data_IF_339836582284
#
_entry.id   IF_339836582284
#
_cell.length_a   1.000
_cell.length_b   1.000
_cell.length_c   1.000
_cell.angle_alpha   90.00
_cell.angle_beta   90.00
_cell.angle_gamma   90.00
#
_symmetry.space_group_name_H-M   'P 1'
#
loop_
_entity.id
_entity.type
_entity.pdbx_description
1 polymer ?
#
# COMPACT_ATOMS: atom_id res chain seq x y z
N UNK A 1 13.07 8.56 8.80
CA UNK A 1 12.99 7.73 9.72
C UNK A 1 13.45 6.94 8.22
N UNK A 2 14.40 5.22 8.96
CA UNK A 2 14.00 4.39 7.50
C UNK A 2 13.00 3.98 7.63
N UNK A 3 11.93 3.50 6.46
CA UNK A 3 11.10 2.57 6.73
C UNK A 3 10.78 1.30 7.20
N UNK A 4 12.78 0.94 7.10
CA UNK A 4 12.93 -0.81 7.56
C UNK A 4 13.62 -0.79 9.08
N UNK A 5 13.60 0.24 9.72
CA UNK A 5 13.84 0.41 11.34
C UNK A 5 12.91 0.24 11.87
N UNK A 6 13.01 -0.91 13.19
CA UNK A 6 12.57 -1.28 14.11
C UNK A 6 12.71 -0.55 15.52
N UNK A 7 13.20 0.43 15.08
CA UNK A 7 13.47 0.99 17.13
C UNK A 7 12.12 1.55 17.79
N UNK A 8 11.15 1.59 17.49
CA UNK A 8 9.37 1.87 17.45
C UNK A 8 8.77 0.67 17.64
N UNK A 9 8.81 -0.66 17.62
CA UNK A 9 8.33 -1.92 17.30
C UNK A 9 8.57 -2.50 16.13
N UNK A 10 8.19 -3.86 16.42
CA UNK A 10 8.49 -4.93 15.02
C UNK A 10 7.19 -3.86 13.75
N UNK A 11 7.59 -4.20 12.28
CA UNK A 11 6.75 -3.50 11.31
C UNK A 11 6.89 -4.62 10.24
N UNK A 12 5.98 -5.03 9.11
CA UNK A 12 6.43 -6.07 8.25
C UNK A 12 7.07 -5.10 7.55
N UNK A 13 8.57 -5.30 6.54
CA UNK A 13 8.93 -5.07 5.36
C UNK A 13 9.49 -5.73 4.50
N UNK A 14 8.90 -7.38 4.29
CA UNK A 14 9.24 -8.19 3.45
C UNK A 14 10.04 -9.02 4.05
N UNK A 15 10.00 -9.84 2.98
CA UNK A 15 10.95 -11.10 3.84
C UNK A 15 12.70 -11.73 3.42
N UNK A 16 13.03 -12.78 3.46
CA UNK A 16 14.42 -13.04 3.55
C UNK A 16 14.75 -12.68 2.00
N UNK A 17 16.12 -11.95 1.83
CA UNK A 17 16.63 -11.46 0.54
C UNK A 17 16.34 -12.62 -0.13
N UNK A 18 16.85 -12.39 -1.74
CA UNK A 18 17.16 -13.91 -3.01
C UNK A 18 16.28 -14.27 -2.63
N UNK A 19 14.43 -14.37 -2.15
CA UNK A 19 13.50 -14.68 -2.63
C UNK A 19 12.66 -13.97 -4.20
N UNK A 20 12.47 -15.09 -4.72
CA UNK A 20 11.96 -14.62 -6.13
C UNK A 20 10.27 -13.83 -5.94
N UNK A 21 10.29 -13.50 -4.39
CA UNK A 21 8.72 -12.40 -4.49
C UNK A 21 9.20 -11.33 -4.06
N UNK A 22 8.06 -10.91 -4.60
CA UNK A 22 7.67 -8.67 -4.80
C UNK A 22 6.12 -8.77 -4.32
N UNK A 23 6.25 -7.94 -3.14
CA UNK A 23 4.84 -7.53 -3.34
C UNK A 23 4.59 -5.74 -3.75
N UNK A 24 3.70 -6.04 -4.48
CA UNK A 24 3.21 -4.15 -4.89
C UNK A 24 2.02 -3.92 -3.82
N UNK A 25 2.73 -2.75 -3.33
CA UNK A 25 1.79 -2.00 -2.44
C UNK A 25 1.26 -0.46 -3.24
N UNK A 26 0.54 0.15 -2.92
CA UNK A 26 -0.30 1.27 -3.38
C UNK A 26 -1.05 1.85 -2.52
N UNK A 27 -0.32 3.14 -1.97
CA UNK A 27 -1.40 3.82 -0.75
C UNK A 27 -1.92 4.94 -1.68
N UNK A 28 -2.81 5.58 -0.95
CA UNK A 28 -3.99 7.23 -1.01
C UNK A 28 -4.89 6.81 -1.66
N UNK A 29 -5.24 5.35 -2.13
CA UNK A 29 -6.14 5.37 -2.89
C UNK A 29 -7.43 5.36 -2.19
N UNK A 30 -9.04 5.20 -2.94
CA UNK A 30 -9.06 4.82 -4.20
C UNK A 30 -9.15 6.50 -4.94
N UNK A 31 -8.72 6.16 -6.07
CA UNK A 31 -8.76 7.39 -6.88
C UNK A 31 -9.01 7.09 -8.20
N UNK A 32 -9.96 7.76 -9.10
CA UNK A 32 -10.46 7.73 -10.31
C UNK A 32 -9.24 8.67 -10.77
N UNK A 33 -8.74 8.57 -12.83
CA UNK A 33 -9.45 7.30 -13.06
C UNK A 33 -8.03 6.26 -12.89
N UNK A 34 -6.86 6.93 -12.30
CA UNK A 34 -5.85 6.20 -12.08
C UNK A 34 -5.94 4.56 -11.27
N UNK A 35 -6.23 4.25 -10.51
CA UNK A 35 -6.78 3.26 -9.34
C UNK A 35 -7.30 2.16 -10.51
N UNK A 36 -8.30 2.56 -11.82
CA UNK A 36 -9.03 1.62 -12.04
C UNK A 36 -8.19 1.33 -13.52
N UNK A 37 -7.12 2.70 -13.80
CA UNK A 37 -5.97 2.16 -14.99
C UNK A 37 -4.98 1.02 -14.17
N UNK A 38 -4.95 1.21 -13.09
CA UNK A 38 -4.13 0.30 -12.39
C UNK A 38 -4.22 -1.22 -12.40
N UNK A 39 -5.86 -1.40 -12.06
CA UNK A 39 -6.95 -2.64 -11.76
C UNK A 39 -6.69 -3.28 -13.22
N UNK A 40 -6.23 -2.72 -14.44
CA UNK A 40 -6.38 -2.97 -16.10
C UNK A 40 -5.21 -3.64 -16.33
N UNK A 41 -3.68 -2.75 -15.57
CA UNK A 41 -2.53 -3.53 -15.85
C UNK A 41 -2.36 -4.61 -14.95
N UNK A 42 -2.61 -4.63 -14.27
CA UNK A 42 -2.48 -5.73 -13.03
C UNK A 42 -3.28 -6.86 -13.73
N UNK A 43 -4.52 -6.87 -14.32
CA UNK A 43 -5.36 -7.89 -14.79
C UNK A 43 -4.75 -8.71 -15.98
N UNK A 44 -3.77 -7.49 -16.86
CA UNK A 44 -2.86 -8.10 -18.00
C UNK A 44 -1.94 -9.24 -17.65
N UNK A 45 -1.10 -8.76 -16.55
CA UNK A 45 -0.07 -9.59 -16.30
C UNK A 45 -0.76 -10.60 -15.51
N UNK A 46 -2.01 -10.67 -14.76
CA UNK A 46 -2.34 -11.79 -13.81
C UNK A 46 -1.76 -11.67 -12.65
N UNK A 47 -1.58 -10.19 -11.88
CA UNK A 47 -0.93 -10.07 -10.73
C UNK A 47 -1.60 -9.42 -9.23
N UNK A 48 -1.84 -9.89 -8.36
CA UNK A 48 -2.19 -9.63 -7.44
C UNK A 48 -1.61 -8.62 -6.59
N UNK A 49 -2.01 -7.33 -6.45
CA UNK A 49 -1.50 -6.47 -5.05
C UNK A 49 -2.23 -6.14 -3.74
N UNK A 50 -1.39 -5.20 -3.26
CA UNK A 50 -2.22 -4.69 -1.92
C UNK A 50 -2.17 -3.55 -1.72
N UNK A 51 -3.55 -2.93 -1.32
CA UNK A 51 -3.82 -1.15 -1.33
C UNK A 51 -4.29 -0.78 -0.43
N UNK A 52 -3.42 0.34 0.00
CA UNK A 52 -3.89 1.17 1.53
C UNK A 52 -4.66 2.00 1.10
N UNK A 53 -6.00 1.97 1.36
CA UNK A 53 -6.60 2.95 0.94
C UNK A 53 -7.49 3.71 2.09
N UNK A 54 -7.77 5.23 1.83
CA UNK A 54 -7.79 6.26 2.55
C UNK A 54 -9.41 5.98 2.92
N UNK A 55 -9.89 6.18 4.27
CA UNK A 55 -11.33 5.58 4.64
C UNK A 55 -12.38 6.99 4.34
N UNK A 56 -11.83 8.25 4.04
CA UNK A 56 -12.56 9.12 3.17
C UNK A 56 -13.09 8.92 2.22
N UNK A 57 -11.74 8.58 1.54
CA UNK A 57 -12.15 8.38 -0.07
C UNK A 57 -12.98 7.21 -0.15
N UNK A 58 -12.88 5.68 0.50
CA UNK A 58 -13.88 4.82 0.17
C UNK A 58 -15.08 5.35 0.33
N UNK A 59 -15.08 6.12 1.33
CA UNK A 59 -16.68 6.42 1.50
C UNK A 59 -17.26 7.11 0.34
N UNK A 60 -16.55 8.31 -0.39
CA UNK A 60 -16.60 9.43 -1.82
C UNK A 60 -16.64 8.07 -3.14
N UNK A 61 -16.12 7.03 -2.61
CA UNK A 61 -15.89 6.19 -4.10
C UNK A 61 -15.78 4.25 -3.35
N UNK A 62 -16.82 4.11 -2.88
CA UNK A 62 -16.72 2.52 -2.53
C UNK A 62 -16.83 1.63 -3.75
N UNK A 63 -17.34 2.10 -5.05
CA UNK A 63 -17.45 1.41 -6.12
C UNK A 63 -16.26 0.94 -6.72
N UNK A 64 -15.50 1.92 -6.49
CA UNK A 64 -13.74 1.81 -7.10
C UNK A 64 -13.18 0.55 -6.10
N UNK A 65 -13.60 0.90 -4.36
CA UNK A 65 -12.94 -0.12 -3.38
C UNK A 65 -13.14 -1.71 -3.98
N UNK A 66 -14.45 -2.01 -4.13
CA UNK A 66 -15.60 -2.56 -4.71
C UNK A 66 -14.62 -3.30 -6.13
N UNK A 67 -14.33 -2.66 -6.73
CA UNK A 67 -13.37 -3.36 -8.18
C UNK A 67 -12.39 -3.91 -7.17
N UNK A 68 -11.34 -3.28 -6.79
CA UNK A 68 -10.28 -3.89 -5.84
C UNK A 68 -10.51 -5.15 -5.93
N UNK A 69 -11.42 -5.57 -4.73
CA UNK A 69 -11.26 -6.83 -4.21
C UNK A 69 -12.34 -7.32 -4.84
N UNK A 70 -12.72 -7.12 -6.04
CA UNK A 70 -13.58 -7.98 -7.30
C UNK A 70 -12.58 -8.89 -8.21
N UNK A 71 -11.22 -7.56 -8.33
CA UNK A 71 -10.68 -8.31 -8.84
C UNK A 71 -9.22 -9.16 -8.15
N UNK A 72 -9.48 -9.76 -6.65
CA UNK A 72 -8.94 -10.39 -6.21
C UNK A 72 -7.66 -9.99 -5.56
N UNK A 73 -7.43 -8.33 -5.29
CA UNK A 73 -6.55 -7.73 -4.63
C UNK A 73 -7.04 -7.16 -3.47
N UNK A 74 -5.73 -6.84 -2.40
CA UNK A 74 -5.68 -6.67 -1.28
C UNK A 74 -6.30 -5.53 -0.70
N UNK A 75 -7.57 -5.59 0.50
CA UNK A 75 -7.44 -3.71 0.98
C UNK A 75 -6.92 -3.77 2.26
N UNK A 76 -5.64 -2.96 1.81
CA UNK A 76 -5.38 -2.60 3.97
C UNK A 76 -6.22 -1.19 4.65
N UNK A 77 -5.94 -0.92 5.45
CA UNK A 77 -6.40 0.34 6.35
C UNK A 77 -5.15 1.48 5.84
N UNK A 78 -5.62 2.64 5.61
CA UNK A 78 -4.62 3.85 5.64
C UNK A 78 -4.94 4.86 6.56
N UNK A 79 -5.60 4.80 7.22
CA UNK A 79 -6.13 6.17 7.87
C UNK A 79 -7.78 6.44 7.65
N UNK A 80 -8.33 7.37 8.29
CA UNK A 80 -9.43 7.81 7.41
C UNK A 80 -9.32 9.56 6.65
N UNK A 81 -8.69 9.98 7.62
CA UNK A 81 -8.13 10.98 6.91
C UNK A 81 -6.77 11.54 6.39
N UNK A 82 -5.69 10.50 6.73
CA UNK A 82 -4.62 10.80 6.33
C UNK A 82 -3.18 11.50 7.06
N UNK A 83 -3.52 11.62 8.41
CA UNK A 83 -2.62 12.60 9.37
C UNK A 83 -1.85 11.99 9.27
N UNK A 84 -0.81 12.98 10.24
CA UNK A 84 0.64 12.13 10.41
C UNK A 84 0.79 11.78 11.64
N UNK A 85 0.43 10.86 11.97
CA UNK A 85 0.13 10.12 13.30
C UNK A 85 1.38 10.34 14.33
N UNK A 86 2.78 10.34 14.32
CA UNK A 86 2.83 10.82 15.74
C UNK A 86 3.04 11.90 16.36
N UNK A 87 2.09 13.13 15.92
CA UNK A 87 1.73 13.86 16.67
C UNK A 87 0.06 13.56 17.20
N UNK A 88 -0.37 12.57 16.99
CA UNK A 88 -1.64 12.50 17.23
C UNK A 88 -1.62 11.68 18.78
N UNK A 89 -2.70 11.84 19.82
CA UNK A 89 -2.84 11.49 20.87
C UNK A 89 -3.55 9.95 20.36
N UNK A 90 -3.83 9.04 21.40
CA UNK A 90 -3.81 7.55 21.20
C UNK A 90 -5.30 7.63 21.09
N UNK A 91 -5.98 8.12 21.77
CA UNK A 91 -7.46 8.60 21.05
C UNK A 91 -7.50 8.72 20.19
N UNK A 92 -7.21 9.50 19.35
CA UNK A 92 -7.29 10.25 17.88
C UNK A 92 -6.49 9.05 16.91
N UNK A 93 -4.93 8.31 17.23
CA UNK A 93 -4.99 7.50 16.46
C UNK A 93 -6.49 6.38 16.18
N UNK A 94 -6.66 6.08 17.58
CA UNK A 94 -7.39 5.22 17.53
C UNK A 94 -9.00 5.36 16.32
N UNK A 95 -9.43 6.59 17.14
CA UNK A 95 -10.28 7.29 15.93
C UNK A 95 -9.91 6.55 14.48
N UNK A 96 -9.05 7.59 14.02
CA UNK A 96 -8.42 7.57 12.43
C UNK A 96 -8.39 5.91 11.97
N UNK A 97 -8.06 4.80 12.93
CA UNK A 97 -7.91 3.48 12.85
C UNK A 97 -9.41 2.66 12.27
N UNK A 98 -10.40 3.44 13.24
CA UNK A 98 -11.60 2.84 13.26
C UNK A 98 -12.24 3.12 12.70
N UNK A 99 -12.45 4.45 12.15
CA UNK A 99 -13.41 5.60 11.47
C UNK A 99 -12.82 4.74 9.59
N UNK A 100 -11.00 4.58 9.47
CA UNK A 100 -11.27 3.61 8.26
C UNK A 100 -11.68 2.76 8.25
N UNK A 101 -11.65 1.74 9.28
CA UNK A 101 -12.02 0.33 9.25
C UNK A 101 -13.18 0.03 8.70
N UNK A 102 -14.26 1.16 9.49
CA UNK A 102 -15.80 1.39 9.26
C UNK A 102 -16.32 1.56 7.95
N UNK A 103 -15.48 2.67 7.03
CA UNK A 103 -15.70 3.33 6.09
C UNK A 103 -15.03 1.99 5.14
N UNK A 104 -14.31 1.18 5.15
CA UNK A 104 -13.93 -0.53 4.20
C UNK A 104 -14.63 -1.42 4.82
N UNK A 105 -14.89 -1.53 6.15
CA UNK A 105 -16.47 -2.46 6.30
C UNK A 105 -17.75 -2.53 5.85
N UNK A 106 -18.44 -1.00 5.94
CA UNK A 106 -19.55 -0.51 4.71
C UNK A 106 -19.22 -0.28 3.28
N UNK A 107 -18.07 -0.17 2.68
CA UNK A 107 -17.55 -0.56 1.23
C UNK A 107 -17.41 -1.92 0.60
N UNK A 108 -16.75 -2.88 1.32
CA UNK A 108 -16.46 -4.30 0.95
C UNK A 108 -16.88 -5.19 1.73
N UNK A 109 -17.33 -5.03 3.33
CA UNK A 109 -17.43 -6.23 3.92
C UNK A 109 -15.93 -6.43 4.83
N UNK A 110 -15.82 -7.69 4.80
CA UNK A 110 -14.68 -8.13 5.49
C UNK A 110 -13.28 -7.59 4.67
N UNK A 111 -11.60 -7.18 5.45
CA UNK A 111 -10.99 -6.76 4.78
C UNK A 111 -10.22 -7.32 5.25
N UNK A 112 -8.81 -6.87 5.11
CA UNK A 112 -7.29 -7.62 5.58
C UNK A 112 -7.26 -6.87 7.10
N UNK A 113 -6.63 -7.41 8.04
CA UNK A 113 -5.78 -6.55 9.63
C UNK A 113 -4.87 -5.82 8.83
N UNK A 114 -4.27 -5.34 7.72
CA UNK A 114 -3.05 -5.06 7.16
C UNK A 114 -3.27 -3.27 7.73
N UNK A 115 -2.53 -3.03 7.92
CA UNK A 115 -2.33 -1.07 8.27
C UNK A 115 -1.06 -0.82 7.85
N UNK A 116 -0.70 0.67 7.22
CA UNK A 116 0.44 1.50 6.75
C UNK A 116 0.24 2.60 7.01
N UNK A 117 1.01 3.07 7.98
CA UNK A 117 0.68 4.61 8.54
C UNK A 117 1.06 5.42 7.77
N UNK A 118 0.26 6.68 7.49
CA UNK A 118 0.50 7.76 6.47
C UNK A 118 2.12 8.37 6.84
N UNK A 119 2.67 8.61 5.59
CA UNK A 119 4.22 9.43 5.53
C UNK A 119 5.26 7.80 6.15
N UNK A 120 4.64 6.94 6.47
CA UNK A 120 5.67 5.81 7.21
C UNK A 120 5.37 6.42 8.83
N UNK A 121 5.08 7.39 9.16
CA UNK A 121 5.12 7.85 10.59
C UNK A 121 4.75 6.72 11.86
N UNK A 122 5.97 6.75 12.63
CA UNK A 122 5.17 5.95 13.58
C UNK A 122 6.25 6.15 14.60
N UNK A 123 5.67 5.59 15.82
CA UNK A 123 5.89 5.68 17.25
C UNK A 123 5.54 4.85 18.25
N UNK A 124 5.99 4.43 19.18
CA UNK A 124 5.19 3.47 19.97
C UNK A 124 4.22 3.13 20.22
N UNK A 125 3.21 4.62 20.48
CA UNK A 125 2.12 4.87 20.56
C UNK A 125 1.59 4.05 19.27
N UNK A 126 1.78 4.27 18.32
CA UNK A 126 0.99 4.14 16.95
C UNK A 126 0.87 2.48 16.68
N UNK A 127 1.92 2.09 16.70
CA UNK A 127 2.05 0.48 16.46
C UNK A 127 1.33 -0.36 17.52
N UNK A 128 1.41 0.50 19.18
CA UNK A 128 0.43 -0.36 20.18
C UNK A 128 -0.94 -0.17 19.88
N UNK A 129 -1.36 0.90 19.85
CA UNK A 129 -2.88 1.36 19.26
C UNK A 129 -3.36 0.42 17.99
N UNK A 130 -2.46 0.73 16.90
CA UNK A 130 -2.83 -0.15 15.96
C UNK A 130 -3.01 -1.81 16.27
N UNK A 131 -2.21 -2.32 16.94
CA UNK A 131 -2.20 -3.92 17.70
C UNK A 131 -3.45 -4.17 18.84
N UNK A 132 -3.68 -3.10 19.41
CA UNK A 132 -4.73 -3.50 19.92
C UNK A 132 -6.40 -3.16 19.52
N UNK A 133 -6.18 -2.82 18.86
CA UNK A 133 -6.96 -3.06 17.31
C UNK A 133 -7.14 -3.95 16.22
N UNK A 134 -6.10 -4.89 16.33
CA UNK A 134 -5.72 -6.20 15.77
C UNK A 134 -5.15 -5.94 14.74
N UNK A 135 -5.02 -4.63 14.07
CA UNK A 135 -4.30 -4.42 12.59
C UNK A 135 -2.28 -5.07 12.83
N UNK A 136 -1.79 -5.35 11.74
CA UNK A 136 -0.84 -5.56 11.78
C UNK A 136 0.36 -4.39 10.60
N UNK A 137 1.42 -3.87 10.93
CA UNK A 137 1.61 -2.73 10.84
C UNK A 137 2.48 -2.63 9.37
N UNK A 138 2.64 -2.48 7.91
CA UNK A 138 3.24 -2.98 7.11
C UNK A 138 3.36 -1.54 6.64
N UNK A 139 5.22 -1.87 6.33
CA UNK A 139 6.28 -0.94 5.75
C UNK A 139 6.55 -1.29 4.85
N UNK A 140 7.63 -0.68 3.81
CA UNK A 140 8.46 -0.92 2.93
C UNK A 140 10.00 -1.13 2.95
N UNK A 141 10.65 -1.83 1.82
CA UNK A 141 11.86 -1.44 1.50
C UNK A 141 12.49 -1.05 0.58
N UNK A 142 11.43 -0.78 -0.71
CA UNK A 142 11.60 -0.21 -2.05
C UNK A 142 10.58 0.51 -2.56
N UNK A 143 11.28 1.68 -2.35
CA UNK A 143 10.02 2.71 -3.38
C UNK A 143 10.72 3.30 -3.90
N UNK A 144 9.54 4.05 -5.15
CA UNK A 144 9.44 4.70 -6.50
C UNK A 144 9.55 5.94 -6.37
N UNK A 145 9.63 6.43 -5.17
CA UNK A 145 9.37 8.09 -5.07
C UNK A 145 8.77 9.08 -6.02
N UNK A 146 7.53 8.23 -5.88
CA UNK A 146 6.55 8.52 -7.51
C UNK A 146 5.46 9.57 -6.85
N UNK A 147 5.34 10.22 -5.54
CA UNK A 147 4.32 10.77 -5.02
C UNK A 147 4.77 12.57 -5.80
N UNK A 148 6.16 12.64 -5.92
CA UNK A 148 5.81 13.94 -6.86
C UNK A 148 6.01 13.48 -8.62
N UNK A 149 5.23 12.62 -9.01
CA UNK A 149 5.11 12.55 -10.06
C UNK A 149 6.25 12.78 -11.49
N UNK A 150 7.28 11.52 -11.02
CA UNK A 150 8.52 11.77 -12.34
C UNK A 150 8.36 10.80 -13.16
N UNK A 151 8.95 10.66 -14.62
CA UNK A 151 8.40 10.30 -15.27
C UNK A 151 8.70 9.00 -15.19
N UNK A 152 7.51 7.86 -15.58
CA UNK A 152 7.60 6.26 -15.23
C UNK A 152 8.88 5.63 -15.29
N UNK A 153 10.14 5.82 -16.44
CA UNK A 153 11.83 5.73 -16.51
C UNK A 153 12.13 5.48 -15.26
N UNK A 154 11.95 6.58 -14.83
CA UNK A 154 13.02 7.46 -13.48
C UNK A 154 12.28 6.17 -11.78
N UNK A 155 10.95 6.73 -12.27
CA UNK A 155 10.38 5.47 -11.06
C UNK A 155 10.72 4.11 -10.82
N UNK A 156 10.80 3.58 -12.29
CA UNK A 156 11.49 2.17 -12.67
C UNK A 156 12.40 2.27 -11.96
N UNK A 157 13.69 2.71 -12.87
CA UNK A 157 15.08 2.66 -12.14
C UNK A 157 15.16 3.05 -10.37
N UNK A 158 14.25 3.50 -10.30
CA UNK A 158 14.57 3.69 -8.37
C UNK A 158 14.00 2.64 -7.74
N UNK A 159 13.11 1.93 -8.44
CA UNK A 159 12.80 0.58 -7.88
C UNK A 159 13.82 -0.49 -8.30
N UNK A 160 14.01 -0.85 -9.37
CA UNK A 160 15.46 -1.47 -9.74
C UNK A 160 16.73 -1.46 -9.14
N UNK A 161 17.12 -0.36 -8.55
CA UNK A 161 18.32 0.02 -7.94
C UNK A 161 17.99 -0.57 -6.40
N UNK A 162 17.46 -0.83 -5.94
CA UNK A 162 16.55 -1.40 -4.35
C UNK A 162 16.65 -2.85 -4.49
N UNK A 163 15.75 -3.81 -5.62
CA UNK A 163 15.37 -4.50 -5.38
C UNK A 163 16.42 -5.73 -5.61
N UNK A 164 15.41 -6.91 -4.19
CA UNK A 164 17.00 -7.74 -3.80
C UNK A 164 16.43 -9.25 -3.41
N UNK A 165 15.24 -9.17 -3.96
CA UNK A 165 13.90 -10.66 -3.56
C UNK A 165 13.59 -10.34 -1.73
N UNK A 166 12.08 -10.55 -1.90
CA UNK A 166 11.46 -10.63 -0.39
C UNK A 166 11.14 -9.16 -0.49
N UNK A 167 10.52 -8.15 -1.45
CA UNK A 167 10.80 -6.89 -1.14
C UNK A 167 9.00 -6.14 -1.26
N UNK A 168 9.13 -5.78 -0.66
CA UNK A 168 7.64 -4.52 -0.39
C UNK A 168 7.87 -3.27 -0.88
N UNK A 169 7.13 -3.11 -2.04
CA UNK A 169 7.51 -2.02 -2.85
C UNK A 169 6.18 -0.84 -2.65
N UNK A 170 6.73 0.30 -2.63
CA UNK A 170 6.21 1.36 -2.32
C UNK A 170 5.43 2.27 -3.40
N UNK A 171 4.24 2.34 -4.32
CA UNK A 171 3.71 2.94 -4.82
C UNK A 171 2.53 4.10 -4.33
N UNK A 172 2.05 4.76 -4.80
CA UNK A 172 0.65 5.25 -4.61
C UNK A 172 -0.50 5.77 -5.94
N UNK A 173 -1.64 5.31 -5.86
CA UNK A 173 -2.64 5.19 -6.40
C UNK A 173 -3.59 6.47 -6.70
N UNK A 174 -3.36 7.09 -5.39
CA UNK A 174 -3.82 8.45 -5.13
C UNK A 174 -2.89 9.79 -4.39
N UNK A 175 -3.66 10.11 -3.86
CA UNK A 175 -2.73 11.28 -3.53
C UNK A 175 -3.37 12.12 -2.16
N UNK A 176 -2.80 11.76 -0.90
CA UNK A 176 -3.31 12.18 0.58
C UNK A 176 -4.05 13.51 0.40
N UNK A 177 -3.98 14.74 -0.11
CA UNK A 177 -4.22 15.95 -0.28
C UNK A 177 -5.70 15.85 -0.91
N UNK A 178 -5.82 15.48 -2.14
CA UNK A 178 -6.89 15.41 -3.56
C UNK A 178 -7.26 14.29 -3.36
N UNK A 179 -8.13 13.76 -3.96
CA UNK A 179 -8.66 12.79 -4.76
C UNK A 179 -8.76 13.29 -5.94
N UNK A 180 -7.96 12.67 -7.00
CA UNK A 180 -8.17 12.66 -8.50
C UNK A 180 -6.40 12.97 -8.63
N UNK A 181 -5.16 12.84 -7.74
CA UNK A 181 -4.12 13.44 -8.13
C UNK A 181 -3.97 12.00 -9.15
N UNK A 182 -2.80 12.77 -10.31
CA UNK A 182 -2.86 12.25 -11.12
C UNK A 182 -1.44 11.26 -11.07
N UNK A 183 -1.55 9.84 -11.11
CA UNK A 183 -0.98 8.80 -11.13
C UNK A 183 -0.55 7.89 -12.39
N UNK A 184 -0.65 8.69 -13.71
CA UNK A 184 -0.42 7.98 -14.90
C UNK A 184 0.75 7.48 -14.91
N UNK A 185 1.81 8.65 -14.00
CA UNK A 185 3.45 7.78 -14.56
C UNK A 185 3.19 6.58 -13.47
N UNK A 186 2.92 6.66 -12.55
CA UNK A 186 2.75 5.38 -11.54
C UNK A 186 2.36 4.25 -12.21
N UNK A 187 1.26 4.31 -12.75
CA UNK A 187 0.30 3.12 -13.58
C UNK A 187 1.59 2.65 -14.78
N UNK A 188 2.16 3.63 -15.58
CA UNK A 188 2.76 3.41 -16.51
C UNK A 188 4.41 2.71 -15.90
N UNK A 189 4.70 3.05 -14.82
CA UNK A 189 5.68 2.05 -13.95
C UNK A 189 5.76 0.81 -13.72
N UNK A 190 4.36 0.86 -13.06
CA UNK A 190 3.84 -0.57 -12.82
C UNK A 190 4.15 -1.53 -13.87
N UNK A 191 3.84 -1.33 -14.96
CA UNK A 191 3.23 -2.06 -15.98
C UNK A 191 4.82 -2.50 -16.48
N UNK A 192 5.85 -1.45 -16.37
CA UNK A 192 7.34 -1.97 -17.28
C UNK A 192 7.80 -3.04 -15.77
N UNK A 193 7.37 -2.55 -14.45
CA UNK A 193 8.21 -3.02 -13.46
C UNK A 193 8.00 -4.61 -13.27
N UNK A 194 6.37 -4.63 -13.90
CA UNK A 194 6.01 -6.16 -13.89
C UNK A 194 6.46 -6.98 -14.79
N UNK A 195 6.33 -6.05 -16.19
CA UNK A 195 7.06 -6.90 -17.13
C UNK A 195 8.51 -7.66 -16.94
N UNK A 196 9.42 -6.61 -16.09
CA UNK A 196 10.32 -6.44 -16.30
C UNK A 196 10.94 -7.85 -15.17
N UNK A 197 10.33 -8.07 -14.15
CA UNK A 197 10.81 -9.13 -13.19
C UNK A 197 10.06 -10.37 -12.81
N UNK A 198 8.91 -10.26 -13.84
CA UNK A 198 8.31 -11.58 -14.56
C UNK A 198 9.57 -12.12 -15.35
N UNK A 199 10.34 -11.28 -16.32
CA UNK A 199 10.75 -12.26 -17.04
C UNK A 199 12.05 -12.34 -16.69
N UNK A 200 12.34 -11.94 -15.19
CA UNK A 200 13.25 -12.12 -14.18
C UNK A 200 13.12 -13.01 -13.21
N UNK A 201 11.99 -14.27 -13.64
CA UNK A 201 11.35 -15.08 -12.63
C UNK A 201 11.10 -14.81 -11.36
N UNK A 202 10.58 -13.22 -11.06
CA UNK A 202 10.16 -13.32 -9.80
C UNK A 202 8.21 -13.28 -10.07
N UNK A 203 7.95 -14.03 -8.50
CA UNK A 203 6.74 -13.89 -8.63
C UNK A 203 5.85 -12.56 -7.48
N UNK A 204 4.89 -12.11 -8.37
CA UNK A 204 4.07 -10.89 -7.77
C UNK A 204 2.83 -11.63 -6.92
N UNK A 205 3.08 -11.15 -5.43
CA UNK A 205 2.20 -11.68 -4.76
C UNK A 205 1.73 -10.78 -3.65
N UNK A 206 0.43 -10.41 -2.86
CA UNK A 206 -0.15 -9.77 -2.17
C UNK A 206 0.80 -9.91 -0.69
N UNK A 207 0.67 -8.81 0.12
CA UNK A 207 1.29 -8.66 1.71
C UNK A 207 0.78 -10.19 2.14
N UNK A 208 -0.56 -10.28 2.40
CA UNK A 208 -1.12 -11.75 3.20
C UNK A 208 -0.32 -12.84 2.38
N UNK A 209 -0.39 -13.06 1.55
CA UNK A 209 0.49 -14.22 1.01
C UNK A 209 1.71 -14.11 1.65
N UNK A 210 2.41 -13.15 1.22
CA UNK A 210 3.85 -12.90 1.49
C UNK A 210 4.26 -13.30 2.93
N UNK A 211 3.46 -12.98 3.71
CA UNK A 211 3.50 -13.14 5.44
C UNK A 211 3.27 -14.45 6.08
N UNK A 212 2.65 -15.27 4.84
CA UNK A 212 2.49 -16.34 5.33
C UNK A 212 3.60 -17.68 5.14
N UNK A 213 4.10 -17.15 4.90
CA UNK A 213 5.54 -17.69 4.49
C UNK A 213 7.00 -17.03 4.50
N UNK A 214 6.29 -16.19 5.67
CA UNK A 214 7.96 -15.23 6.18
C UNK A 214 8.80 -16.00 7.54
#
# INVERSE_FOLDING_TARGET
>A
MAPTGQWYGRTFTGTARGSKRIALTFDDGPNDPHTLRLLEVLARHNVQATFFLIGRYVRQRADIAREIVKAGHVVGNHTFTHPLLIFKSAAEIRKELSDCRSALHDAIGEHSNLFRPPFGGRRPAVLRTARELGLEPVMWNVTGYDWNAPPAPVIERKVAKQIRGGDVILLHDGGHKNMGADRLQTVLATDSVITRYQAEGYDFVTISKMMAVA
#
